data_IF_813620151920
#
_entry.id   IF_813620151920
#
_cell.length_a   1.000
_cell.length_b   1.000
_cell.length_c   1.000
_cell.angle_alpha   90.00
_cell.angle_beta   90.00
_cell.angle_gamma   90.00
#
_symmetry.space_group_name_H-M   'P 1'
#
loop_
_entity.id
_entity.type
_entity.pdbx_description
1 polymer ?
#
# COMPACT_ATOMS: atom_id res chain seq x y z
N UNK A 1 -27.60 -14.17 68.98
CA UNK A 1 -26.88 -14.66 68.02
C UNK A 1 -25.33 -14.62 67.61
N UNK A 2 -25.06 -15.49 68.65
CA UNK A 2 -23.82 -16.47 68.57
C UNK A 2 -22.92 -16.82 67.34
N UNK A 3 -21.49 -16.60 66.95
CA UNK A 3 -20.52 -17.53 66.05
C UNK A 3 -20.29 -16.31 64.66
N UNK A 4 -18.98 -16.66 64.57
CA UNK A 4 -17.92 -17.36 65.30
C UNK A 4 -16.42 -16.78 64.53
N UNK A 5 -15.23 -16.96 65.46
CA UNK A 5 -14.19 -16.54 65.03
C UNK A 5 -14.14 -17.83 63.79
N UNK A 6 -12.80 -17.19 62.60
CA UNK A 6 -12.06 -18.00 61.75
C UNK A 6 -11.03 -17.22 60.90
N UNK A 7 -9.90 -17.77 61.94
CA UNK A 7 -8.22 -17.59 61.34
C UNK A 7 -8.08 -16.82 59.79
N UNK A 8 -7.38 -15.72 59.97
CA UNK A 8 -6.45 -15.03 58.81
C UNK A 8 -5.35 -16.83 59.04
N UNK A 9 -5.66 -17.35 57.91
CA UNK A 9 -4.49 -18.23 57.03
C UNK A 9 -3.55 -17.77 56.61
N UNK A 10 -2.34 -17.16 57.06
CA UNK A 10 -0.94 -17.00 55.82
C UNK A 10 -0.78 -17.53 54.85
N UNK A 11 -1.33 -16.69 53.66
CA UNK A 11 -1.18 -16.91 52.47
C UNK A 11 1.00 -16.96 52.37
N UNK A 12 1.62 -18.15 52.04
CA UNK A 12 3.08 -18.10 51.92
C UNK A 12 3.13 -16.85 50.46
N UNK A 13 3.92 -16.03 50.95
CA UNK A 13 5.11 -15.00 49.98
C UNK A 13 5.35 -15.38 48.44
N UNK A 14 4.04 -15.23 47.53
CA UNK A 14 4.26 -15.44 46.29
C UNK A 14 5.71 -14.52 46.05
N UNK A 15 7.11 -14.79 46.16
CA UNK A 15 7.78 -14.23 45.53
C UNK A 15 7.19 -14.06 43.62
N UNK A 16 6.97 -12.63 43.16
CA UNK A 16 6.52 -12.40 41.83
C UNK A 16 7.98 -12.67 41.17
N UNK A 17 8.05 -13.72 40.28
CA UNK A 17 9.30 -13.87 39.55
C UNK A 17 8.76 -13.11 37.96
N UNK A 18 9.46 -11.83 38.11
CA UNK A 18 9.62 -11.15 36.74
C UNK A 18 9.97 -11.44 36.00
N UNK A 19 9.73 -12.19 35.22
CA UNK A 19 10.16 -12.83 33.68
C UNK A 19 10.90 -11.62 32.72
N UNK A 20 11.70 -11.36 32.41
CA UNK A 20 12.54 -9.92 32.05
C UNK A 20 11.30 -9.76 30.92
N UNK A 21 11.26 -8.57 30.65
CA UNK A 21 10.48 -7.53 30.06
C UNK A 21 10.94 -8.03 28.57
N UNK A 22 10.34 -8.49 27.39
CA UNK A 22 10.63 -8.22 26.07
C UNK A 22 10.65 -6.92 25.67
N UNK A 23 11.36 -6.33 25.50
CA UNK A 23 11.07 -4.86 25.00
C UNK A 23 10.22 -4.82 23.71
N UNK A 24 9.11 -3.78 23.84
CA UNK A 24 8.18 -3.53 22.83
C UNK A 24 9.21 -2.74 22.36
N UNK A 25 9.02 -3.32 21.10
CA UNK A 25 10.11 -2.19 19.68
C UNK A 25 8.43 -2.24 19.12
N UNK A 26 8.46 -0.82 19.15
CA UNK A 26 7.21 0.34 18.67
C UNK A 26 7.40 0.08 17.03
N UNK A 27 6.42 -0.61 16.26
CA UNK A 27 6.63 -0.61 14.59
C UNK A 27 6.98 0.97 14.30
N UNK A 28 8.03 0.63 13.24
CA UNK A 28 8.60 1.99 12.40
C UNK A 28 7.31 2.63 11.62
N UNK A 29 8.05 3.94 12.20
CA UNK A 29 6.56 5.11 11.40
C UNK A 29 6.62 4.33 9.92
N UNK A 30 5.39 4.22 9.47
CA UNK A 30 5.05 3.91 7.98
C UNK A 30 5.11 5.29 7.07
N UNK A 31 6.29 4.85 6.17
CA UNK A 31 6.77 6.12 5.22
C UNK A 31 5.09 6.61 5.12
N UNK A 32 4.57 8.10 4.40
CA UNK A 32 3.67 8.41 3.71
C UNK A 32 3.64 8.29 2.82
N UNK A 33 2.53 7.70 2.12
CA UNK A 33 2.02 7.39 0.91
C UNK A 33 2.44 8.39 -0.34
N UNK A 34 3.30 7.83 -1.04
CA UNK A 34 4.40 8.35 -2.28
C UNK A 34 3.37 9.55 -2.98
N UNK A 35 3.89 11.36 -2.82
CA UNK A 35 3.36 11.62 -3.60
C UNK A 35 3.21 11.96 -5.28
N UNK A 36 4.09 10.74 -5.78
CA UNK A 36 4.09 10.26 -7.05
C UNK A 36 2.12 9.71 -7.83
N UNK A 37 1.86 10.21 -8.66
CA UNK A 37 0.43 10.32 -9.17
C UNK A 37 0.52 8.76 -9.79
N UNK A 38 -0.49 8.46 -8.62
CA UNK A 38 -0.98 6.69 -9.29
C UNK A 38 -1.96 6.78 -10.74
N UNK A 39 -1.24 6.47 -11.99
CA UNK A 39 -1.69 6.78 -13.07
C UNK A 39 -1.78 5.32 -13.76
N UNK A 40 -2.60 5.41 -14.25
CA UNK A 40 -3.58 4.35 -15.32
C UNK A 40 -3.93 4.60 -17.11
N UNK A 41 -3.51 3.83 -17.19
CA UNK A 41 -3.47 3.47 -19.19
C UNK A 41 -4.48 3.11 -19.36
N UNK A 42 -5.61 3.35 -20.00
CA UNK A 42 -6.98 2.99 -20.95
C UNK A 42 -6.63 3.20 -21.95
N UNK A 43 -7.04 1.98 -22.89
CA UNK A 43 -7.02 2.24 -24.87
C UNK A 43 -8.54 1.58 -25.11
N UNK A 44 -8.99 2.96 -25.49
CA UNK A 44 -10.49 2.89 -26.39
C UNK A 44 -10.63 2.47 -27.42
N UNK A 45 -10.99 1.84 -28.20
CA UNK A 45 -11.77 1.89 -29.77
C UNK A 45 -12.71 3.03 -29.92
N UNK A 46 -11.99 3.90 -30.62
CA UNK A 46 -12.45 4.61 -31.46
C UNK A 46 -13.67 4.67 -32.91
N UNK A 47 -14.36 5.23 -33.78
CA UNK A 47 -14.90 4.84 -35.14
C UNK A 47 -13.92 4.19 -35.75
N UNK A 48 -14.45 3.37 -36.58
CA UNK A 48 -13.52 3.03 -37.71
C UNK A 48 -12.32 1.73 -37.28
N UNK A 49 -12.12 1.39 -36.16
CA UNK A 49 -11.18 0.40 -35.90
C UNK A 49 -9.57 1.79 -35.36
N UNK A 50 -9.75 2.92 -34.69
CA UNK A 50 -9.10 3.69 -34.39
C UNK A 50 -8.87 3.06 -32.83
N UNK A 51 -7.63 4.13 -32.37
CA UNK A 51 -7.87 3.56 -30.89
C UNK A 51 -7.31 4.61 -30.23
N UNK A 52 -7.37 5.21 -29.29
CA UNK A 52 -7.26 6.59 -28.05
C UNK A 52 -6.72 5.79 -26.92
N UNK A 53 -5.29 6.33 -26.13
CA UNK A 53 -4.67 6.07 -25.28
C UNK A 53 -5.22 7.32 -24.43
N UNK A 54 -5.37 6.98 -23.16
CA UNK A 54 -5.96 7.69 -22.30
C UNK A 54 -5.00 7.63 -20.81
N UNK A 55 -4.39 8.43 -20.38
CA UNK A 55 -3.53 8.63 -19.05
C UNK A 55 -4.69 9.08 -18.18
N UNK A 56 -5.23 8.59 -17.02
CA UNK A 56 -6.20 8.28 -16.12
C UNK A 56 -5.84 8.77 -14.74
N UNK A 57 -5.74 9.39 -13.90
CA UNK A 57 -5.31 9.64 -12.55
C UNK A 57 -6.26 8.69 -11.67
N UNK A 58 -5.84 7.70 -10.86
CA UNK A 58 -6.81 6.64 -10.78
C UNK A 58 -7.51 7.44 -9.65
N UNK A 59 -6.84 8.08 -8.69
CA UNK A 59 -7.36 8.90 -7.50
C UNK A 59 -8.12 9.86 -7.38
N UNK A 60 -8.16 10.86 -8.65
CA UNK A 60 -9.15 11.93 -9.23
C UNK A 60 -9.86 11.30 -9.88
N UNK A 61 -9.45 10.42 -11.06
CA UNK A 61 -10.82 10.28 -11.95
C UNK A 61 -10.55 11.07 -13.31
N UNK A 62 -9.48 12.08 -13.23
CA UNK A 62 -8.91 12.86 -13.98
C UNK A 62 -8.07 12.32 -15.73
N UNK A 63 -8.54 12.89 -16.35
CA UNK A 63 -7.85 12.45 -17.91
C UNK A 63 -6.61 13.47 -17.95
N UNK A 64 -5.38 13.27 -17.69
CA UNK A 64 -4.26 13.85 -17.72
C UNK A 64 -3.45 13.98 -18.81
N UNK A 65 -3.69 13.20 -19.94
CA UNK A 65 -3.11 12.91 -21.24
C UNK A 65 -3.99 12.04 -22.35
N UNK A 66 -4.41 12.67 -23.72
CA UNK A 66 -5.35 11.65 -24.78
C UNK A 66 -4.48 11.60 -25.81
N UNK A 67 -4.44 10.85 -26.23
CA UNK A 67 -3.47 10.53 -27.53
C UNK A 67 -3.89 9.76 -28.34
N UNK A 68 -4.00 9.89 -29.57
CA UNK A 68 -4.56 8.81 -30.86
C UNK A 68 -3.79 7.67 -30.72
N UNK A 69 -4.06 6.94 -31.72
CA UNK A 69 -2.69 5.58 -31.66
C UNK A 69 -1.61 6.18 -32.59
N UNK A 70 -1.88 7.02 -33.70
CA UNK A 70 -0.87 7.57 -34.42
C UNK A 70 0.06 8.76 -33.61
N UNK A 71 -0.07 9.00 -32.77
CA UNK A 71 0.86 9.60 -32.24
C UNK A 71 1.57 8.97 -31.44
N UNK A 72 0.98 8.13 -30.38
CA UNK A 72 1.54 7.48 -29.77
C UNK A 72 3.07 6.13 -30.06
N UNK A 73 2.79 5.83 -32.03
CA UNK A 73 3.60 5.25 -32.30
C UNK A 73 4.39 5.70 -32.92
N UNK A 74 4.43 7.42 -33.51
CA UNK A 74 5.33 8.30 -33.14
C UNK A 74 6.66 8.29 -31.67
N UNK A 75 5.83 8.47 -30.86
CA UNK A 75 6.32 8.51 -30.10
C UNK A 75 7.21 7.21 -29.39
N UNK A 76 6.94 6.48 -29.72
CA UNK A 76 7.65 4.77 -29.68
C UNK A 76 9.17 5.03 -30.68
N UNK A 77 8.48 5.38 -31.83
CA UNK A 77 10.08 5.60 -32.63
C UNK A 77 11.26 7.11 -32.63
N UNK A 78 10.78 7.76 -31.60
CA UNK A 78 11.17 8.74 -31.33
C UNK A 78 12.32 8.51 -30.98
N UNK A 79 13.73 9.43 -31.14
CA UNK A 79 15.04 9.08 -30.68
C UNK A 79 15.13 9.53 -29.53
N UNK A 80 14.15 10.34 -28.54
CA UNK A 80 14.35 10.42 -26.84
C UNK A 80 13.43 9.39 -26.33
N UNK A 81 12.93 8.35 -27.24
CA UNK A 81 12.21 7.40 -26.41
C UNK A 81 13.65 6.47 -25.59
N UNK A 82 12.82 5.87 -24.84
CA UNK A 82 13.58 5.13 -23.23
C UNK A 82 12.36 4.16 -22.80
N UNK A 83 12.98 2.72 -23.23
CA UNK A 83 12.06 2.01 -22.40
C UNK A 83 12.24 1.95 -21.25
N UNK A 84 11.27 1.21 -20.57
CA UNK A 84 10.99 1.24 -18.94
C UNK A 84 11.73 -0.33 -18.99
N UNK A 85 11.67 -0.63 -17.24
CA UNK A 85 12.02 -1.89 -17.12
C UNK A 85 10.98 -3.32 -16.96
N UNK A 86 11.24 -4.55 -17.49
CA UNK A 86 10.37 -6.00 -17.61
C UNK A 86 10.80 -6.16 -15.99
N UNK A 87 9.71 -6.23 -15.02
CA UNK A 87 9.88 -6.49 -13.71
C UNK A 87 8.74 -8.29 -13.74
N UNK A 88 10.13 -9.28 -13.65
CA UNK A 88 9.04 -10.43 -13.09
C UNK A 88 8.61 -10.53 -11.72
N UNK A 89 7.46 -10.51 -11.15
CA UNK A 89 7.22 -10.90 -10.58
C UNK A 89 6.28 -12.02 -10.12
N UNK A 90 6.68 -13.10 -8.77
CA UNK A 90 5.83 -13.77 -8.41
C UNK A 90 4.64 -13.52 -7.84
N UNK A 91 3.71 -14.34 -7.95
CA UNK A 91 2.20 -14.34 -7.37
C UNK A 91 1.99 -14.91 -6.12
#
# INVERSE_FOLDING_TARGET
>A
MENKLSAVAALPDIEPVQAPARPFVAPAPVAPPSAEPDLRLVIEEGQAGSFVYKTIDRRTGEVVLQLPREEVLRMRDAEAYVAGAVIATQA
#
